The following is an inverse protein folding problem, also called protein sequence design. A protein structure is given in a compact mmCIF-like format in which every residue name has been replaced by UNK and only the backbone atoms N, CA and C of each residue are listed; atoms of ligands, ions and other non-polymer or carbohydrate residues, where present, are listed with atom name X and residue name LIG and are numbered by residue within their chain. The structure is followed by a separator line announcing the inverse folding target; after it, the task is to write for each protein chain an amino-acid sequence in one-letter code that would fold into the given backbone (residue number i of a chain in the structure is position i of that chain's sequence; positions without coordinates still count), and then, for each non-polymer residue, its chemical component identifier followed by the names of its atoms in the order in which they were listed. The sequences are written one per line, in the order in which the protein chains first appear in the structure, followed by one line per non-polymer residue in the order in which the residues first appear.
data_IF_697637247252
#
_entry.id   IF_697637247252
#
_cell.length_a   1.000
_cell.length_b   1.000
_cell.length_c   1.000
_cell.angle_alpha   90.00
_cell.angle_beta   90.00
_cell.angle_gamma   90.00
#
_symmetry.space_group_name_H-M   'P 1'
#
loop_
_entity.id
_entity.type
_entity.pdbx_description
1 polymer ?
#
# COMPACT_ATOMS: atom_id res chain seq x y z
N UNK A 1 -23.09 -14.45 -11.31
CA UNK A 1 -22.78 -13.35 -11.63
C UNK A 1 -21.44 -12.89 -11.01
N UNK A 2 -20.67 -12.62 -11.87
CA UNK A 2 -18.98 -12.29 -11.54
C UNK A 2 -18.89 -10.33 -11.13
N UNK A 3 -18.58 -10.40 -9.80
CA UNK A 3 -18.25 -9.58 -9.25
C UNK A 3 -17.06 -8.84 -9.92
N UNK A 4 -17.20 -7.94 -10.67
CA UNK A 4 -15.70 -7.35 -11.11
C UNK A 4 -15.20 -6.60 -10.52
N UNK A 5 -13.83 -7.03 -9.81
CA UNK A 5 -13.48 -6.14 -8.57
C UNK A 5 -13.07 -4.65 -8.79
N UNK A 6 -14.40 -3.97 -8.34
CA UNK A 6 -14.07 -2.42 -8.32
C UNK A 6 -12.99 -2.00 -7.56
N UNK A 7 -12.19 -1.46 -8.19
CA UNK A 7 -10.74 -1.10 -8.26
C UNK A 7 -10.80 0.41 -8.10
N UNK A 8 -11.14 0.45 -6.40
CA UNK A 8 -11.00 1.61 -5.53
C UNK A 8 -9.74 2.60 -6.15
N UNK A 9 -9.69 3.16 -6.77
CA UNK A 9 -8.58 4.83 -7.09
C UNK A 9 -9.12 6.01 -6.18
N UNK A 10 -8.07 6.08 -5.20
CA UNK A 10 -8.23 7.46 -4.61
C UNK A 10 -8.17 8.91 -5.77
N UNK A 11 -8.88 9.73 -5.12
CA UNK A 11 -8.76 10.79 -5.80
C UNK A 11 -7.44 11.68 -5.62
N UNK A 12 -6.86 12.32 -6.66
CA UNK A 12 -5.90 13.03 -6.46
C UNK A 12 -5.49 13.67 -5.21
N UNK A 13 -6.89 14.65 -4.89
CA UNK A 13 -6.84 14.92 -3.47
C UNK A 13 -6.52 14.86 -2.60
N UNK A 14 -7.31 13.12 -2.31
CA UNK A 14 -6.87 12.35 -1.33
C UNK A 14 -5.43 12.32 -1.16
N UNK A 15 -4.78 11.71 -2.17
CA UNK A 15 -3.30 11.51 -2.01
C UNK A 15 -2.61 12.79 -1.91
N UNK A 16 -2.82 13.94 -1.81
CA UNK A 16 -1.88 15.23 -1.55
C UNK A 16 -2.70 15.38 -0.34
N UNK A 17 -3.81 15.55 0.61
CA UNK A 17 -4.09 15.47 1.46
C UNK A 17 -3.06 14.39 2.40
N UNK A 18 -2.97 13.40 2.05
CA UNK A 18 -2.39 12.17 2.73
C UNK A 18 -0.46 12.91 2.66
N UNK A 19 0.01 13.10 1.74
CA UNK A 19 1.15 14.07 1.71
C UNK A 19 1.81 14.84 2.40
N UNK A 20 0.76 15.93 2.24
CA UNK A 20 0.63 17.18 3.29
C UNK A 20 0.73 16.57 4.83
N UNK A 21 -0.18 15.89 5.40
CA UNK A 21 -0.48 15.34 6.24
C UNK A 21 0.81 14.40 6.94
N UNK A 22 1.28 13.71 6.44
CA UNK A 22 2.65 13.44 6.88
C UNK A 22 3.78 14.40 6.68
N UNK A 23 4.13 15.56 5.97
CA UNK A 23 5.07 16.59 5.64
C UNK A 23 5.10 17.20 6.97
N UNK A 24 3.42 17.48 7.75
CA UNK A 24 3.16 18.18 8.56
C UNK A 24 3.48 17.86 9.57
N UNK A 25 2.92 16.34 10.09
CA UNK A 25 3.42 15.53 11.13
C UNK A 25 5.02 15.21 11.27
N UNK A 26 5.66 14.75 10.56
CA UNK A 26 7.42 14.88 10.07
C UNK A 26 8.17 15.81 11.04
N UNK A 27 7.67 17.26 10.47
CA UNK A 27 7.87 18.97 10.73
C UNK A 27 7.52 18.49 12.26
N UNK A 28 6.37 18.63 12.60
CA UNK A 28 5.49 18.75 14.22
C UNK A 28 7.02 17.69 15.06
N UNK A 29 6.92 16.51 14.62
CA UNK A 29 8.38 15.58 15.33
C UNK A 29 9.80 15.97 15.39
N UNK A 30 9.94 16.43 14.24
CA UNK A 30 11.44 16.94 14.39
C UNK A 30 11.45 18.61 14.86
N UNK A 31 10.18 19.40 14.94
CA UNK A 31 10.38 20.69 15.59
C UNK A 31 9.92 20.11 17.37
N UNK A 32 9.36 19.28 17.65
CA UNK A 32 9.80 18.54 18.63
C UNK A 32 10.32 17.96 19.58
N UNK A 33 11.38 16.77 18.58
CA UNK A 33 12.33 16.59 18.93
C UNK A 33 14.00 17.57 19.28
N UNK A 34 13.56 18.64 18.58
CA UNK A 34 14.50 20.43 18.41
C UNK A 34 14.27 20.76 19.55
N UNK A 35 12.94 21.04 20.55
CA UNK A 35 12.24 21.67 21.85
C UNK A 35 12.31 20.89 22.71
N UNK A 36 12.53 19.73 22.87
CA UNK A 36 12.80 18.87 23.92
C UNK A 36 13.64 19.01 24.95
N UNK A 37 13.78 19.32 26.11
CA UNK A 37 15.32 19.65 27.02
C UNK A 37 15.58 18.11 27.33
N UNK A 38 16.22 17.30 26.50
CA UNK A 38 17.07 16.06 26.45
C UNK A 38 18.71 16.69 26.11
N UNK A 39 19.17 15.93 26.52
CA UNK A 39 20.98 15.57 25.88
C UNK A 39 21.04 15.15 24.59
N UNK A 40 21.91 15.54 23.98
CA UNK A 40 22.45 15.91 22.42
C UNK A 40 22.44 14.56 21.82
N UNK A 41 22.87 13.11 22.63
CA UNK A 41 22.75 11.92 22.24
C UNK A 41 21.18 11.30 22.53
N UNK A 42 20.46 12.11 23.37
CA UNK A 42 18.69 11.58 23.36
C UNK A 42 18.52 11.98 22.06
N UNK A 43 18.19 13.21 21.64
CA UNK A 43 17.77 13.76 20.87
C UNK A 43 18.50 12.85 19.26
N UNK A 44 19.75 12.52 19.23
CA UNK A 44 20.47 12.07 18.27
C UNK A 44 19.62 10.56 17.95
N UNK A 45 19.55 9.39 18.84
CA UNK A 45 18.92 8.60 18.96
C UNK A 45 17.09 8.84 18.65
N UNK A 46 16.59 9.71 19.45
CA UNK A 46 15.52 9.76 18.62
C UNK A 46 14.90 10.03 17.16
N UNK A 47 15.97 10.70 16.64
CA UNK A 47 16.53 11.13 15.21
C UNK A 47 16.56 10.26 14.47
N UNK A 48 17.38 9.19 14.67
CA UNK A 48 17.79 7.93 13.95
C UNK A 48 16.41 7.07 14.58
N UNK A 49 15.68 6.67 15.08
CA UNK A 49 14.46 5.55 15.80
C UNK A 49 13.41 6.53 14.89
N UNK A 50 13.17 7.85 14.52
CA UNK A 50 11.95 8.46 13.62
C UNK A 50 11.93 7.96 11.95
N UNK A 51 14.23 7.87 11.86
CA UNK A 51 13.99 7.98 10.11
C UNK A 51 14.04 6.46 9.78
N UNK A 52 14.34 5.84 10.72
CA UNK A 52 14.73 4.32 10.49
C UNK A 52 12.67 3.91 10.66
N UNK A 53 12.28 4.13 11.82
CA UNK A 53 10.56 3.44 11.63
C UNK A 53 10.17 4.47 10.82
N UNK A 54 10.23 5.44 10.04
CA UNK A 54 9.11 5.62 8.40
C UNK A 54 9.82 4.83 7.66
N UNK A 55 11.21 4.38 7.50
CA UNK A 55 11.87 3.86 6.09
C UNK A 55 10.99 2.75 6.36
N UNK A 56 11.16 2.04 7.36
CA UNK A 56 10.75 0.82 7.39
C UNK A 56 8.81 0.33 7.07
N UNK A 57 8.40 1.45 7.88
CA UNK A 57 7.13 1.83 7.29
C UNK A 57 6.61 1.70 6.12
N UNK A 58 7.52 2.55 5.76
CA UNK A 58 7.08 2.68 3.64
C UNK A 58 7.58 1.14 3.37
N UNK A 59 8.50 1.02 3.36
CA UNK A 59 8.91 -0.69 2.95
C UNK A 59 7.76 -1.63 3.29
N UNK A 60 7.48 -1.94 4.50
CA UNK A 60 6.62 -2.64 4.80
C UNK A 60 5.10 -2.62 4.26
N UNK A 61 4.77 -1.38 4.16
CA UNK A 61 3.88 -0.86 3.08
C UNK A 61 3.97 -1.22 1.82
N UNK A 62 5.03 -1.09 1.01
CA UNK A 62 5.40 -1.55 -0.29
C UNK A 62 5.06 -2.87 -0.26
N UNK A 63 5.66 -3.64 0.29
CA UNK A 63 5.68 -5.19 0.46
C UNK A 63 4.39 -6.11 0.73
N UNK A 64 3.37 -5.34 1.71
CA UNK A 64 1.63 -5.52 1.49
C UNK A 64 1.26 -5.32 0.33
N UNK A 65 1.59 -4.17 -0.40
CA UNK A 65 0.97 -3.73 -1.48
C UNK A 65 1.29 -4.53 -2.76
N UNK A 66 2.58 -4.85 -2.46
CA UNK A 66 3.23 -5.68 -3.83
C UNK A 66 2.61 -6.90 -3.95
N UNK A 67 2.45 -7.64 -2.78
CA UNK A 67 1.28 -8.81 -1.98
C UNK A 67 -0.01 -8.88 -2.57
N UNK A 68 -0.66 -8.16 -2.53
CA UNK A 68 -2.12 -7.14 -2.99
C UNK A 68 -1.68 -7.32 -4.52
N UNK A 69 -1.15 -6.56 -4.85
CA UNK A 69 -1.38 -6.79 -6.88
C UNK A 69 -1.07 -8.23 -7.34
N UNK A 70 0.08 -9.00 -6.35
CA UNK A 70 -0.14 -10.30 -6.95
C UNK A 70 -0.75 -11.09 -6.91
N UNK A 71 -1.28 -11.17 -5.65
CA UNK A 71 -2.80 -12.10 -5.93
C UNK A 71 -4.22 -11.57 -6.75
N UNK A 72 -4.11 -10.18 -7.00
CA UNK A 72 -5.00 -9.62 -7.58
C UNK A 72 -4.63 -10.61 -9.13
N UNK A 73 -3.28 -9.88 -9.96
CA UNK A 73 -3.44 -11.04 -11.03
C UNK A 73 -3.39 -12.34 -10.99
N UNK A 74 -2.98 -13.11 -10.41
CA UNK A 74 -3.25 -14.83 -9.61
C UNK A 74 -4.15 -14.70 -10.81
N UNK A 75 -5.14 -14.19 -9.68
CA UNK A 75 -7.02 -14.18 -9.87
C UNK A 75 -7.43 -14.03 -11.33
N UNK A 76 -7.24 -13.07 -12.05
CA UNK A 76 -7.26 -12.70 -13.15
C UNK A 76 -7.10 -13.79 -14.03
N UNK A 77 -5.66 -14.42 -14.00
CA UNK A 77 -4.60 -15.36 -14.82
C UNK A 77 -5.27 -16.98 -14.67
N UNK A 78 -6.19 -17.06 -13.50
CA UNK A 78 -7.12 -18.43 -13.62
C UNK A 78 -8.33 -18.38 -14.16
N UNK A 79 -9.26 -17.25 -13.99
CA UNK A 79 -10.19 -17.50 -14.10
C UNK A 79 -10.36 -16.85 -16.18
N UNK A 80 -9.33 -16.27 -16.27
CA UNK A 80 -9.01 -16.63 -17.80
C UNK A 80 -8.46 -17.52 -18.15
N UNK A 81 -7.87 -18.49 -17.94
CA UNK A 81 -7.90 -20.01 -18.09
C UNK A 81 -9.09 -20.60 -18.32
N UNK A 82 -9.93 -20.42 -17.12
CA UNK A 82 -11.03 -21.12 -16.36
C UNK A 82 -12.09 -20.96 -17.78
N UNK A 83 -12.08 -19.97 -18.78
CA UNK A 83 -13.13 -19.24 -19.32
C UNK A 83 -12.89 -20.36 -20.53
N UNK A 84 -11.46 -20.05 -20.73
CA UNK A 84 -10.86 -20.66 -21.95
C UNK A 84 -10.86 -22.29 -22.09
N UNK A 85 -10.85 -22.73 -21.02
CA UNK A 85 -11.18 -24.49 -20.73
C UNK A 85 -13.31 -24.19 -21.03
N UNK A 86 -13.94 -23.60 -20.05
CA UNK A 86 -15.58 -23.48 -20.23
C UNK A 86 -15.59 -23.26 -22.12
N UNK A 87 -15.03 -22.66 -22.63
CA UNK A 87 -15.19 -22.59 -24.00
C UNK A 87 -14.90 -23.67 -24.96
N UNK A 88 -13.88 -24.08 -24.39
CA UNK A 88 -12.64 -25.38 -25.30
C UNK A 88 -13.91 -26.83 -24.83
N UNK A 89 -14.61 -26.85 -23.44
CA UNK A 89 -15.72 -28.10 -23.84
C UNK A 89 -16.93 -26.90 -23.37
N UNK A 90 -17.68 -26.47 -24.25
CA UNK A 90 -18.98 -26.74 -24.26
C UNK A 90 -20.40 -28.06 -24.26
N UNK A 91 -20.03 -27.98 -23.16
CA UNK A 91 -21.29 -28.94 -22.54
C UNK A 91 -22.71 -28.45 -23.06
N UNK A 92 -23.44 -27.70 -23.89
CA UNK A 92 -24.58 -27.55 -24.16
C UNK A 92 -24.63 -27.66 -25.12
N UNK A 93 -23.18 -27.82 -26.61
CA UNK A 93 -23.44 -27.71 -28.08
C UNK A 93 -24.36 -28.89 -28.17
N UNK A 94 -24.37 -29.68 -27.37
CA UNK A 94 -25.37 -31.40 -27.80
C UNK A 94 -26.95 -31.35 -27.21
N UNK A 95 -27.48 -30.70 -27.17
CA UNK A 95 -28.89 -30.13 -26.99
C UNK A 95 -29.96 -29.58 -28.13
#
# INVERSE_FOLDING_TARGET
MSDAPVRHQNTAAFYGQAVASFALAMTATVIGILRLHADAWVRGFLGIAVLYLVTSAFTLAKVIRDRQEAGQLVSRVDQARLEKLLAEHDPFEKL
#
